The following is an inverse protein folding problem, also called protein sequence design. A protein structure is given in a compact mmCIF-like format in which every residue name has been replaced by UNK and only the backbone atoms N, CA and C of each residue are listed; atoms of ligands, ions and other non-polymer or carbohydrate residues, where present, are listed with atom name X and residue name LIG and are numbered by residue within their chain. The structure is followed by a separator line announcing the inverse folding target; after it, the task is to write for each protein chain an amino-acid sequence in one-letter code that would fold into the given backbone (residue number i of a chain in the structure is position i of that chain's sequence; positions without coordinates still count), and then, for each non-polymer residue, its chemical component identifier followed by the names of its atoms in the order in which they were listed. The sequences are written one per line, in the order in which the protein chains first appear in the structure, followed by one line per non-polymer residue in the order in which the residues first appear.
data_IF_277171317737
#
_entry.id   IF_277171317737
#
_cell.length_a   1.000
_cell.length_b   1.000
_cell.length_c   1.000
_cell.angle_alpha   90.00
_cell.angle_beta   90.00
_cell.angle_gamma   90.00
#
_symmetry.space_group_name_H-M   'P 1'
#
loop_
_entity.id
_entity.type
_entity.pdbx_description
1 polymer ?
#
# COMPACT_ATOMS: atom_id res chain seq x y z
N UNK A 1 1.06 -8.82 -12.64
CA UNK A 1 0.64 -9.74 -11.32
C UNK A 1 1.07 -10.03 -10.05
N UNK A 2 2.09 -11.45 -10.62
CA UNK A 2 2.30 -11.50 -9.21
C UNK A 2 3.60 -10.91 -8.46
N UNK A 3 4.23 -9.88 -9.00
CA UNK A 3 5.11 -8.60 -8.58
C UNK A 3 3.92 -7.65 -8.30
N UNK A 4 2.67 -7.68 -8.09
CA UNK A 4 1.72 -6.69 -7.75
C UNK A 4 1.49 -7.28 -6.27
N UNK A 5 0.83 -8.52 -6.93
CA UNK A 5 0.68 -8.87 -5.26
C UNK A 5 1.68 -9.15 -4.35
N UNK A 6 3.31 -9.12 -4.87
CA UNK A 6 4.11 -9.45 -3.76
C UNK A 6 4.37 -7.86 -2.92
N UNK A 7 4.19 -7.08 -4.14
CA UNK A 7 4.30 -5.09 -3.86
C UNK A 7 3.06 -5.18 -2.56
N UNK A 8 2.18 -5.45 -2.91
CA UNK A 8 1.31 -5.28 -1.88
C UNK A 8 0.72 -5.84 -0.61
N UNK A 9 1.38 -7.06 -0.77
CA UNK A 9 1.27 -8.12 0.38
C UNK A 9 2.28 -7.70 1.57
N UNK A 10 3.78 -7.11 0.91
CA UNK A 10 4.44 -6.23 1.55
C UNK A 10 4.24 -5.04 2.13
N UNK A 11 3.93 -3.83 1.78
CA UNK A 11 3.26 -2.64 2.02
C UNK A 11 2.12 -3.64 2.91
N UNK A 12 1.11 -3.94 3.20
CA UNK A 12 0.26 -4.67 3.81
C UNK A 12 1.18 -5.06 4.94
N UNK A 13 1.90 -5.94 5.05
CA UNK A 13 2.85 -6.21 6.13
C UNK A 13 3.58 -5.38 6.86
N UNK A 14 4.11 -4.63 6.23
CA UNK A 14 4.57 -3.25 6.85
C UNK A 14 3.39 -2.47 7.84
N UNK A 15 2.12 -2.31 7.40
CA UNK A 15 1.07 -1.77 7.92
C UNK A 15 0.69 -2.66 9.45
N UNK A 16 1.33 -3.61 9.15
CA UNK A 16 0.92 -4.59 10.13
C UNK A 16 1.76 -5.04 11.39
N UNK A 17 2.97 -4.68 10.89
CA UNK A 17 4.09 -4.85 11.86
C UNK A 17 4.41 -2.92 12.53
N UNK A 18 3.38 -1.87 11.97
CA UNK A 18 3.53 -0.51 13.04
C UNK A 18 1.96 -0.86 13.88
N UNK A 19 0.97 -1.71 13.49
CA UNK A 19 -0.15 -1.98 14.16
C UNK A 19 0.73 -2.84 15.63
N UNK A 20 1.34 -3.53 14.95
CA UNK A 20 1.52 -4.34 16.06
C UNK A 20 2.55 -3.93 17.22
N UNK A 21 3.53 -2.81 17.02
CA UNK A 21 4.38 -2.00 17.77
C UNK A 21 3.29 -1.50 18.34
N UNK A 22 2.33 -0.49 17.70
CA UNK A 22 1.27 0.25 18.66
C UNK A 22 0.92 -0.74 19.64
N UNK A 23 0.36 -1.98 19.38
CA UNK A 23 -0.34 -2.92 20.32
C UNK A 23 0.96 -2.70 21.92
N UNK A 24 2.11 -3.15 21.18
CA UNK A 24 2.78 -3.27 22.24
C UNK A 24 3.41 -2.07 22.95
N UNK A 25 3.44 -1.24 22.43
CA UNK A 25 3.97 -0.15 23.15
C UNK A 25 2.75 0.78 24.56
N UNK A 26 1.19 0.28 23.87
CA UNK A 26 -0.15 0.76 25.01
C UNK A 26 0.43 -0.69 25.76
N UNK A 27 0.31 -1.52 25.92
CA UNK A 27 0.85 -2.73 26.66
C UNK A 27 2.16 -2.47 27.76
N UNK A 28 2.86 -1.57 27.58
CA UNK A 28 3.86 -1.33 27.73
C UNK A 28 3.80 0.02 29.01
N UNK A 29 3.16 0.87 28.20
CA UNK A 29 2.41 2.32 28.89
C UNK A 29 1.14 1.64 30.00
N UNK A 30 0.83 0.79 30.08
CA UNK A 30 0.05 0.16 31.22
C UNK A 30 0.90 -0.83 31.97
N UNK A 31 2.18 -0.76 32.04
CA UNK A 31 2.99 -1.42 32.66
C UNK A 31 3.58 -0.28 33.38
N UNK A 32 4.06 0.24 33.47
CA UNK A 32 5.18 1.50 33.27
C UNK A 32 4.22 2.92 34.00
N UNK A 33 2.66 2.99 34.73
CA UNK A 33 2.39 3.79 35.07
C UNK A 33 1.26 3.22 35.85
N UNK A 34 1.63 3.12 37.31
CA UNK A 34 0.03 2.87 38.79
C UNK A 34 -0.81 3.56 38.86
N UNK A 35 -0.72 4.56 38.17
CA UNK A 35 -1.29 6.11 38.85
C UNK A 35 -2.43 6.00 37.48
N UNK A 36 -3.62 5.85 37.88
CA UNK A 36 -4.70 6.13 36.67
C UNK A 36 -4.86 7.43 35.98
N UNK A 37 -4.36 8.17 36.64
CA UNK A 37 -4.71 9.82 36.11
C UNK A 37 -3.68 10.08 35.29
N UNK A 38 -2.47 9.69 35.44
CA UNK A 38 -1.08 9.72 34.96
C UNK A 38 -1.36 9.01 33.46
N UNK A 39 -1.61 7.63 33.66
CA UNK A 39 -1.91 6.84 32.20
C UNK A 39 -2.77 7.25 31.76
N UNK A 40 -4.02 7.39 32.10
CA UNK A 40 -5.13 7.71 31.31
C UNK A 40 -4.35 9.74 30.46
N UNK A 41 -3.79 10.04 31.10
CA UNK A 41 -3.31 11.74 30.28
C UNK A 41 -2.54 11.39 29.27
N UNK A 42 -1.39 10.05 29.33
CA UNK A 42 -0.39 9.60 28.84
C UNK A 42 -1.37 8.39 27.34
N UNK A 43 -1.88 7.44 28.10
CA UNK A 43 -2.89 7.11 26.86
C UNK A 43 -3.40 7.77 25.74
N UNK A 44 -3.83 9.05 26.05
CA UNK A 44 -4.47 9.64 25.17
C UNK A 44 -3.44 10.30 23.96
N UNK A 45 -2.02 11.25 24.80
CA UNK A 45 -1.13 11.76 23.76
C UNK A 45 -0.57 10.09 23.27
N UNK A 46 -0.48 9.21 23.57
CA UNK A 46 0.15 8.22 23.01
C UNK A 46 -0.88 7.35 21.47
N UNK A 47 -2.18 7.67 21.70
CA UNK A 47 -3.22 7.50 20.69
C UNK A 47 -3.09 8.24 19.66
N UNK A 48 -3.63 9.67 20.01
CA UNK A 48 -2.96 10.65 18.94
C UNK A 48 -1.82 10.77 18.23
N UNK A 49 -0.70 10.35 18.84
CA UNK A 49 0.64 9.95 18.22
C UNK A 49 0.47 8.69 16.97
N UNK A 50 -0.14 7.46 17.72
CA UNK A 50 -0.61 6.20 16.95
C UNK A 50 -1.07 6.67 15.75
N UNK A 51 -2.57 7.50 15.38
CA UNK A 51 -3.32 7.99 14.51
C UNK A 51 -2.47 8.69 13.40
N UNK A 52 -1.57 9.38 14.20
CA UNK A 52 -1.02 10.36 13.04
C UNK A 52 0.17 9.70 12.12
N UNK A 53 1.02 8.84 13.12
CA UNK A 53 1.67 8.15 12.82
C UNK A 53 1.02 6.77 11.61
N UNK A 54 -0.36 6.58 12.25
CA UNK A 54 -0.64 5.67 11.10
C UNK A 54 -1.14 6.48 9.83
N UNK A 55 -2.05 7.42 9.53
CA UNK A 55 -1.96 8.34 8.68
C UNK A 55 -0.73 8.51 7.71
N UNK A 56 0.65 8.80 8.46
CA UNK A 56 1.24 9.46 7.75
C UNK A 56 2.30 7.71 6.71
N UNK A 57 1.90 6.92 7.63
CA UNK A 57 2.98 5.39 6.74
C UNK A 57 1.50 5.29 5.99
N UNK A 58 -0.19 5.32 6.07
CA UNK A 58 -0.67 5.09 4.97
C UNK A 58 0.04 5.65 4.01
N UNK A 59 -0.15 7.09 3.74
CA UNK A 59 -0.30 8.12 2.62
C UNK A 59 1.20 7.42 1.92
N UNK A 60 2.08 7.15 3.06
CA UNK A 60 3.76 6.68 2.40
C UNK A 60 3.59 5.74 1.71
N UNK A 61 2.33 4.37 2.30
CA UNK A 61 2.60 3.35 1.23
C UNK A 61 1.40 3.39 0.17
N UNK A 62 0.45 4.17 0.13
CA UNK A 62 -0.23 4.90 -1.30
C UNK A 62 0.22 5.47 -2.11
N UNK A 63 1.73 6.21 -1.74
CA UNK A 63 2.42 6.93 -2.97
C UNK A 63 3.33 6.18 -3.52
N UNK A 64 3.50 4.90 -3.09
CA UNK A 64 4.80 3.97 -3.14
C UNK A 64 3.79 3.24 -4.02
N UNK A 65 3.03 3.01 -4.19
CA UNK A 65 1.98 1.69 -5.05
C UNK A 65 1.80 3.14 -6.19
N UNK A 66 1.84 4.06 -6.05
CA UNK A 66 1.19 5.13 -7.16
C UNK A 66 2.63 5.33 -7.96
N UNK A 67 3.99 5.24 -7.26
CA UNK A 67 5.55 5.29 -8.07
C UNK A 67 5.22 4.35 -8.55
N UNK A 68 4.63 2.76 -8.34
CA UNK A 68 5.23 1.37 -9.26
C UNK A 68 4.06 1.55 -10.21
N UNK A 69 2.94 2.02 -10.30
CA UNK A 69 2.44 2.35 -11.62
C UNK A 69 2.77 3.13 -12.49
N UNK A 70 3.16 4.25 -11.96
CA UNK A 70 4.04 5.63 -12.65
C UNK A 70 5.43 4.53 -13.89
N UNK A 71 5.89 3.65 -12.84
CA UNK A 71 7.48 3.17 -12.79
C UNK A 71 6.74 1.99 -14.30
N UNK A 72 5.48 1.30 -14.00
CA UNK A 72 4.96 0.34 -15.23
C UNK A 72 4.69 1.27 -16.50
N UNK A 73 4.13 2.09 -16.12
CA UNK A 73 3.56 3.16 -17.54
C UNK A 73 4.74 3.35 -17.82
N UNK A 74 5.67 3.60 -17.92
CA UNK A 74 6.78 4.12 -18.60
C UNK A 74 7.39 3.26 -18.95
N UNK A 75 7.75 1.77 -18.41
CA UNK A 75 8.01 0.66 -19.34
C UNK A 75 7.41 0.28 -20.13
N UNK A 76 5.99 0.24 -20.32
CA UNK A 76 5.38 -0.54 -21.28
C UNK A 76 5.21 0.91 -22.35
N UNK A 77 5.18 2.13 -22.06
CA UNK A 77 5.09 3.15 -23.19
C UNK A 77 6.78 2.85 -24.06
N UNK A 78 7.59 2.92 -22.96
CA UNK A 78 8.73 2.87 -23.79
C UNK A 78 9.29 1.42 -24.41
N UNK A 79 8.34 0.56 -24.11
CA UNK A 79 8.42 -0.80 -25.09
C UNK A 79 7.33 -0.82 -26.49
N UNK A 80 6.70 0.77 -26.62
CA UNK A 80 5.91 0.36 -27.57
C UNK A 80 4.15 -0.14 -27.51
N UNK A 81 4.00 -0.39 -26.55
CA UNK A 81 2.83 -1.55 -26.14
C UNK A 81 1.19 -0.44 -26.32
N UNK A 82 0.88 -1.16 -27.31
CA UNK A 82 -0.35 -0.16 -27.31
C UNK A 82 -0.90 0.21 -26.05
N UNK A 83 -2.04 1.43 -25.91
CA UNK A 83 -3.06 2.02 -25.18
C UNK A 83 -2.15 2.53 -24.16
N UNK A 84 -0.66 1.99 -23.33
CA UNK A 84 -0.05 2.59 -22.43
C UNK A 84 0.98 3.60 -22.79
N UNK A 85 0.62 4.87 -21.70
CA UNK A 85 1.01 5.84 -21.57
C UNK A 85 1.25 6.09 -19.91
N UNK A 86 2.22 7.42 -19.93
CA UNK A 86 2.05 8.04 -18.59
C UNK A 86 1.01 9.21 -18.09
N UNK A 87 -0.07 8.58 -17.00
CA UNK A 87 -0.96 9.32 -17.04
C UNK A 87 -1.61 9.15 -15.38
N UNK A 88 -1.87 10.00 -14.48
CA UNK A 88 -2.20 10.40 -13.35
C UNK A 88 -3.58 10.21 -13.03
N UNK A 89 -4.51 10.23 -14.52
CA UNK A 89 -6.16 10.11 -14.59
C UNK A 89 -6.59 9.47 -13.88
N UNK A 90 -7.49 8.92 -12.94
CA UNK A 90 -8.01 7.19 -12.63
C UNK A 90 -8.62 6.45 -13.68
N UNK A 91 -9.43 6.90 -14.71
CA UNK A 91 -10.19 6.35 -15.52
C UNK A 91 -9.29 6.18 -16.44
N UNK A 92 -8.12 6.48 -16.98
CA UNK A 92 -6.89 5.89 -18.34
C UNK A 92 -6.45 5.15 -17.19
N UNK A 93 -5.47 5.08 -16.02
CA UNK A 93 -4.90 4.31 -15.04
C UNK A 93 -5.94 2.62 -15.48
N UNK A 94 -7.34 3.54 -14.96
CA UNK A 94 -8.41 2.19 -14.77
C UNK A 94 -8.48 0.94 -16.48
N UNK A 95 -8.33 1.85 -17.66
CA UNK A 95 -8.55 1.14 -18.58
C UNK A 95 -6.96 0.67 -18.80
N UNK A 96 -5.84 1.21 -18.64
CA UNK A 96 -4.80 0.45 -18.73
C UNK A 96 -4.75 -0.68 -18.09
N UNK A 97 -5.00 -0.85 -16.92
CA UNK A 97 -5.33 -2.22 -15.87
C UNK A 97 -6.06 -2.82 -16.63
N UNK A 98 -7.04 -3.10 -16.92
CA UNK A 98 -8.21 -3.83 -17.99
C UNK A 98 -7.49 -4.30 -19.27
N UNK A 99 -6.74 -3.46 -19.70
CA UNK A 99 -5.78 -3.78 -21.21
C UNK A 99 -4.24 -4.94 -20.28
N UNK A 100 -4.16 -4.75 -19.65
CA UNK A 100 -3.24 -5.11 -19.32
C UNK A 100 -3.31 -6.42 -18.75
N UNK A 101 -4.32 -6.81 -17.97
CA UNK A 101 -5.09 -8.36 -17.41
C UNK A 101 -5.38 -8.63 -19.09
N UNK A 102 -6.21 -8.44 -19.59
CA UNK A 102 -6.81 -8.74 -21.28
C UNK A 102 -5.38 -9.14 -21.83
N UNK A 103 -4.55 -8.59 -21.88
CA UNK A 103 -2.95 -9.19 -22.64
C UNK A 103 -2.64 -10.53 -22.04
N UNK A 104 -2.47 -10.16 -20.62
CA UNK A 104 -2.17 -11.17 -20.07
C UNK A 104 -3.03 -12.36 -19.56
N UNK A 105 -4.13 -12.47 -20.20
CA UNK A 105 -4.56 -13.59 -19.67
C UNK A 105 -4.95 -14.19 -21.71
N UNK A 106 -4.20 -13.69 -22.85
CA UNK A 106 -4.44 -13.81 -24.16
C UNK A 106 -3.44 -14.63 -24.43
N UNK A 107 -2.38 -13.93 -23.60
CA UNK A 107 -0.84 -14.88 -23.32
C UNK A 107 -1.29 -16.05 -22.54
N UNK A 108 -2.01 -16.40 -21.70
CA UNK A 108 -2.27 -18.14 -21.44
C UNK A 108 -3.25 -18.67 -22.24
N UNK A 109 -3.80 -18.06 -22.81
CA UNK A 109 -4.68 -19.16 -23.85
C UNK A 109 -4.15 -19.62 -25.03
N UNK A 110 -4.58 -21.51 -24.97
CA UNK A 110 -3.91 -22.31 -25.63
C UNK A 110 -4.55 -21.88 -26.95
N UNK A 111 -4.25 -21.52 -27.64
CA UNK A 111 -4.64 -21.19 -29.56
C UNK A 111 -4.87 -23.16 -29.66
N UNK A 112 -5.90 -23.04 -30.34
CA UNK A 112 -6.48 -24.47 -30.87
C UNK A 112 -5.58 -24.12 -32.24
N UNK A 113 -5.27 -25.20 -33.35
CA UNK A 113 -4.29 -25.59 -34.47
C UNK A 113 -5.52 -25.14 -35.12
#
# INVERSE_FOLDING_TARGET
MEIQHVTEKHLYQQRLQLINKQKMELQDLLKQFPDEEIRQRQRVVLQQKHKDEMKATDMKLVLQLDQKVSDQQVVLEKAGVPGFFVTNNPLDVKVQMYLLDFILRLSKMKIPP
#
